data_IF_105249356583
#
_entry.id   IF_105249356583
#
_cell.length_a   1.000
_cell.length_b   1.000
_cell.length_c   1.000
_cell.angle_alpha   90.00
_cell.angle_beta   90.00
_cell.angle_gamma   90.00
#
_symmetry.space_group_name_H-M   'P 1'
#
loop_
_entity.id
_entity.type
_entity.pdbx_description
1 polymer ?
#
# COMPACT_ATOMS: atom_id res chain seq x y z
N UNK A 1 -16.34 -0.52 -6.37
CA UNK A 1 -14.95 -0.01 -6.39
C UNK A 1 -14.39 -1.75 -7.42
N UNK A 2 -13.69 -1.91 -7.88
CA UNK A 2 -12.60 -2.93 -8.33
C UNK A 2 -12.08 -3.44 -7.25
N UNK A 3 -11.81 -4.85 -7.58
CA UNK A 3 -11.29 -5.53 -6.33
C UNK A 3 -10.18 -6.55 -7.26
N UNK A 4 -9.15 -7.11 -6.38
CA UNK A 4 -8.23 -8.32 -6.64
C UNK A 4 -8.14 -9.24 -5.60
N UNK A 5 -8.21 -10.69 -6.13
CA UNK A 5 -8.65 -12.15 -5.02
C UNK A 5 -6.63 -11.91 -5.03
N UNK A 6 -6.24 -11.81 -3.35
CA UNK A 6 -5.27 -12.59 -2.55
C UNK A 6 -5.02 -14.08 -3.33
N UNK A 7 -3.77 -14.57 -3.23
CA UNK A 7 -3.72 -16.10 -3.35
C UNK A 7 -4.13 -17.13 -2.25
N UNK A 8 -4.81 -16.06 -1.53
CA UNK A 8 -5.44 -16.66 -0.19
C UNK A 8 -7.16 -16.61 -0.53
N UNK A 9 -7.35 -15.97 -1.35
CA UNK A 9 -8.99 -16.21 -1.58
C UNK A 9 -9.65 -15.01 -1.33
N UNK A 10 -8.88 -13.91 -0.85
CA UNK A 10 -9.51 -12.56 0.46
C UNK A 10 -9.70 -11.92 -1.20
N UNK A 11 -10.66 -10.90 -1.14
CA UNK A 11 -10.66 -9.65 -2.27
C UNK A 11 -10.30 -8.51 -1.75
N UNK A 12 -9.35 -7.95 -2.06
CA UNK A 12 -8.94 -6.29 -1.66
C UNK A 12 -9.29 -5.69 -2.70
N UNK A 13 -9.86 -3.87 -2.44
CA UNK A 13 -9.76 -3.24 -3.28
C UNK A 13 -8.75 -2.85 -3.88
N UNK A 14 -8.61 -2.65 -5.20
CA UNK A 14 -7.28 -1.76 -6.28
C UNK A 14 -7.10 -0.58 -5.95
N UNK A 15 -8.04 0.28 -5.29
CA UNK A 15 -7.18 1.63 -4.54
C UNK A 15 -8.05 2.00 -3.22
N UNK A 16 -6.75 2.18 -2.74
CA UNK A 16 -7.42 2.31 -1.24
C UNK A 16 -6.30 4.23 -0.39
N UNK A 17 -6.77 4.83 0.77
CA UNK A 17 -5.84 5.32 0.82
C UNK A 17 -5.03 5.35 1.97
N UNK A 18 -3.53 5.63 1.48
CA UNK A 18 -2.20 5.42 2.26
C UNK A 18 -2.42 6.82 3.65
N UNK A 19 -2.25 6.79 4.65
CA UNK A 19 -2.40 7.98 6.03
C UNK A 19 -0.74 7.69 6.27
N UNK A 20 0.26 8.08 5.13
CA UNK A 20 1.25 8.33 5.96
C UNK A 20 1.84 9.65 6.11
N UNK A 21 2.07 10.14 7.31
CA UNK A 21 2.53 11.96 7.61
C UNK A 21 1.08 12.64 7.70
N UNK A 22 -0.05 11.25 7.90
CA UNK A 22 -1.44 12.23 8.75
C UNK A 22 -1.31 12.41 10.70
N UNK A 23 -0.89 13.03 10.69
CA UNK A 23 -0.36 12.93 12.09
C UNK A 23 -1.15 13.85 13.13
N UNK A 24 -2.24 14.74 12.35
CA UNK A 24 -2.99 15.71 12.97
C UNK A 24 -3.90 14.89 13.29
N UNK A 25 -4.67 14.69 14.19
CA UNK A 25 -5.41 13.80 14.83
C UNK A 25 -7.17 14.41 13.79
N UNK A 26 -7.35 15.41 13.95
CA UNK A 26 -8.29 16.28 13.69
C UNK A 26 -8.64 16.30 11.88
N UNK A 27 -7.41 16.40 10.98
CA UNK A 27 -7.02 16.30 10.00
C UNK A 27 -7.25 14.92 9.41
N UNK A 28 -6.50 13.92 10.43
CA UNK A 28 -6.67 12.30 10.17
C UNK A 28 -8.05 11.60 9.99
N UNK A 29 -8.74 12.16 10.69
CA UNK A 29 -10.26 11.37 11.42
C UNK A 29 -11.22 11.97 10.42
N UNK A 30 -10.78 13.37 9.90
CA UNK A 30 -11.82 14.27 8.82
C UNK A 30 -11.37 13.55 7.22
N UNK A 31 -10.06 13.20 6.92
CA UNK A 31 -9.83 12.58 5.70
C UNK A 31 -10.21 10.87 5.70
N UNK A 32 -10.21 10.43 6.76
CA UNK A 32 -10.58 8.88 6.46
C UNK A 32 -12.26 9.00 6.65
N UNK A 33 -13.01 9.85 7.58
CA UNK A 33 -14.47 10.04 7.14
C UNK A 33 -14.79 9.96 5.58
N UNK A 34 -14.04 11.20 5.05
CA UNK A 34 -14.38 12.06 3.94
C UNK A 34 -14.01 10.73 2.64
N UNK A 35 -12.93 10.13 2.98
CA UNK A 35 -13.00 8.96 1.71
C UNK A 35 -13.73 8.43 2.00
N UNK A 36 -13.97 7.61 3.15
CA UNK A 36 -15.03 6.62 3.28
C UNK A 36 -16.67 7.02 2.67
N UNK A 37 -16.94 8.10 2.89
CA UNK A 37 -18.00 9.09 2.29
C UNK A 37 -17.99 8.71 0.85
N UNK A 38 -16.55 9.26 0.57
CA UNK A 38 -16.79 9.08 -1.36
C UNK A 38 -16.78 7.50 -1.76
N UNK A 39 -16.30 6.49 -0.96
CA UNK A 39 -16.62 5.17 -1.71
C UNK A 39 -15.30 4.25 -1.25
N UNK A 40 -14.13 5.02 -0.83
CA UNK A 40 -13.16 4.06 -0.42
C UNK A 40 -13.19 3.34 0.65
N UNK A 41 -12.86 2.00 0.46
CA UNK A 41 -12.88 0.61 1.01
C UNK A 41 -11.82 0.11 2.11
N UNK A 42 -10.58 0.46 1.29
CA UNK A 42 -9.06 0.34 1.54
C UNK A 42 -8.42 1.52 2.42
N UNK A 43 -7.90 1.03 3.54
CA UNK A 43 -7.15 2.32 5.01
C UNK A 43 -6.02 1.68 4.39
N UNK A 44 -4.96 2.06 4.36
CA UNK A 44 -3.41 1.51 4.54
C UNK A 44 -2.42 2.85 5.61
N UNK A 45 -2.58 2.10 6.86
CA UNK A 45 -1.64 2.62 7.84
C UNK A 45 -0.09 2.02 8.03
N UNK A 46 0.21 2.11 9.33
CA UNK A 46 1.11 1.56 10.23
C UNK A 46 1.73 1.84 11.48
N UNK A 47 2.01 1.42 12.15
CA UNK A 47 2.35 1.18 14.13
C UNK A 47 3.26 2.69 13.72
N UNK A 48 4.48 2.74 12.47
CA UNK A 48 5.19 3.84 12.87
C UNK A 48 4.58 5.26 12.36
N UNK A 49 3.57 5.22 12.21
CA UNK A 49 2.88 6.38 11.87
C UNK A 49 2.41 7.23 12.68
N UNK A 50 1.51 6.69 13.97
CA UNK A 50 1.62 6.91 14.99
C UNK A 50 -0.39 7.60 15.50
N UNK A 51 -1.05 6.98 13.88
CA UNK A 51 -2.18 7.32 13.60
C UNK A 51 -3.17 6.60 13.38
N UNK A 52 -3.06 5.22 13.71
CA UNK A 52 -4.08 4.54 13.87
C UNK A 52 -5.32 4.53 15.14
N UNK A 53 -5.06 5.42 16.21
CA UNK A 53 -5.89 5.86 17.29
C UNK A 53 -6.98 6.50 16.07
N UNK A 54 -6.56 7.47 15.44
CA UNK A 54 -7.42 8.41 14.90
C UNK A 54 -8.50 7.34 13.91
N UNK A 55 -7.59 6.59 13.33
CA UNK A 55 -8.10 6.10 11.98
C UNK A 55 -9.16 5.05 12.60
N UNK A 56 -8.65 4.45 13.92
CA UNK A 56 -9.74 3.97 14.49
C UNK A 56 -10.76 4.40 14.88
N UNK A 57 -10.93 6.11 15.36
CA UNK A 57 -12.28 6.15 15.86
C UNK A 57 -13.32 7.02 14.82
N UNK A 58 -12.32 7.32 13.46
CA UNK A 58 -13.13 7.15 12.16
C UNK A 58 -13.58 6.49 11.37
N UNK A 59 -13.27 5.46 11.85
CA UNK A 59 -13.91 3.62 11.14
C UNK A 59 -15.40 3.54 11.83
N UNK A 60 -14.86 3.68 13.53
CA UNK A 60 -16.31 3.63 14.21
C UNK A 60 -17.11 4.38 14.38
N UNK A 61 -17.28 5.52 13.61
CA UNK A 61 -17.57 6.69 13.77
C UNK A 61 -18.76 6.73 12.28
N UNK A 62 -18.20 5.78 11.32
CA UNK A 62 -18.64 5.68 10.41
C UNK A 62 -19.82 5.21 9.76
N UNK A 63 -20.82 5.40 8.70
CA UNK A 63 -22.07 4.24 8.65
C UNK A 63 -21.92 3.01 7.70
N UNK A 64 -20.80 3.30 7.59
CA UNK A 64 -20.16 1.83 7.08
C UNK A 64 -19.77 0.34 7.81
N UNK A 65 -20.31 -0.44 7.77
CA UNK A 65 -19.95 -1.73 8.64
C UNK A 65 -18.40 -2.24 7.94
N UNK A 66 -17.89 -2.22 9.52
CA UNK A 66 -16.53 -2.78 9.33
C UNK A 66 -16.09 -3.99 8.48
N UNK A 67 -16.64 -4.41 8.09
CA UNK A 67 -16.27 -5.87 7.45
C UNK A 67 -16.70 -5.31 5.79
N UNK A 68 -17.39 -3.97 5.34
CA UNK A 68 -17.42 -3.75 4.00
C UNK A 68 -15.27 -2.97 4.10
N UNK A 69 -14.64 -2.56 4.77
CA UNK A 69 -13.66 -1.98 4.87
C UNK A 69 -12.33 -3.09 4.95
N UNK A 70 -11.49 -2.67 4.46
CA UNK A 70 -10.39 -3.31 4.47
C UNK A 70 -9.18 -2.52 4.69
N UNK A 71 -8.84 -3.15 6.48
CA UNK A 71 -7.40 -2.09 7.13
C UNK A 71 -6.73 -2.87 6.55
N UNK A 72 -5.51 -2.58 6.25
CA UNK A 72 -4.08 -2.44 6.51
C UNK A 72 -3.43 -1.56 7.23
N UNK A 73 -2.68 -2.56 8.39
CA UNK A 73 -1.54 -1.70 9.31
C UNK A 73 -0.33 -2.77 8.55
N UNK A 74 1.04 -2.23 9.45
CA UNK A 74 2.52 -2.62 9.32
C UNK A 74 3.09 -2.66 10.85
N UNK A 75 3.49 -4.03 11.07
CA UNK A 75 4.23 -4.45 11.93
C UNK A 75 5.58 -3.60 12.30
N UNK A 76 6.20 -2.11 13.08
CA UNK A 76 7.14 -1.81 12.94
C UNK A 76 8.34 -2.81 13.49
N UNK A 77 10.02 -2.87 12.29
CA UNK A 77 10.61 -3.31 12.85
C UNK A 77 11.41 -3.57 14.00
N UNK A 78 11.25 -2.24 14.58
CA UNK A 78 11.58 -2.27 16.06
C UNK A 78 10.42 -3.07 17.07
N UNK A 79 9.27 -3.60 16.65
CA UNK A 79 8.55 -4.66 17.43
C UNK A 79 8.60 -6.06 16.99
N UNK A 80 9.32 -5.99 15.95
CA UNK A 80 9.43 -7.52 15.54
C UNK A 80 9.69 -8.77 16.57
N UNK A 81 10.58 -8.41 17.56
CA UNK A 81 10.45 -8.97 18.99
C UNK A 81 9.49 -9.36 19.71
N UNK A 82 8.28 -8.60 19.97
CA UNK A 82 6.72 -8.41 20.20
C UNK A 82 5.46 -8.29 19.72
N UNK A 83 6.15 -8.85 17.84
CA UNK A 83 4.91 -8.97 16.95
C UNK A 83 3.22 -9.52 17.23
N UNK A 84 3.36 -10.25 18.10
CA UNK A 84 2.17 -10.23 18.66
C UNK A 84 1.55 -9.37 19.33
N UNK A 85 2.24 -8.90 20.40
CA UNK A 85 1.17 -8.12 21.72
C UNK A 85 1.29 -6.81 20.60
N UNK A 86 2.08 -6.60 19.78
CA UNK A 86 2.43 -5.01 18.87
C UNK A 86 1.17 -5.20 17.84
N UNK A 87 0.58 -6.16 17.52
CA UNK A 87 -0.70 -6.35 16.92
C UNK A 87 -1.80 -6.71 17.46
N UNK A 88 -1.75 -6.85 18.42
CA UNK A 88 -2.97 -6.92 19.27
C UNK A 88 -3.33 -4.98 20.20
N UNK A 89 -1.90 -4.43 20.23
CA UNK A 89 -2.20 -3.13 20.38
C UNK A 89 -2.77 -2.42 19.40
N UNK A 90 -2.27 -2.82 17.96
CA UNK A 90 -2.85 -2.12 16.94
C UNK A 90 -4.59 -2.27 16.52
N UNK A 91 -4.83 -3.59 17.17
CA UNK A 91 -6.31 -3.61 16.81
C UNK A 91 -6.81 -2.83 18.20
N UNK A 92 -6.39 -2.58 19.13
CA UNK A 92 -6.98 -1.78 20.13
C UNK A 92 -7.10 -0.45 19.54
N UNK A 93 -6.08 -0.08 19.19
CA UNK A 93 -6.04 1.28 18.66
C UNK A 93 -7.39 1.65 16.80
N UNK A 94 -6.82 0.62 16.29
CA UNK A 94 -8.21 0.54 15.25
C UNK A 94 -9.52 0.32 15.69
N UNK A 95 -9.54 0.16 17.00
CA UNK A 95 -11.08 -0.41 17.64
C UNK A 95 -11.91 -1.08 16.52
N UNK A 96 -10.96 -2.46 16.62
CA UNK A 96 -11.07 -3.70 15.80
C UNK A 96 -10.93 -4.97 15.92
N UNK A 97 -11.68 -6.09 16.21
CA UNK A 97 -11.56 -7.66 16.38
C UNK A 97 -10.47 -8.44 15.62
N UNK A 98 -10.35 -7.93 14.40
CA UNK A 98 -9.87 -8.52 13.23
C UNK A 98 -8.83 -7.59 12.21
N UNK A 99 -7.99 -7.27 11.60
CA UNK A 99 -7.49 -7.03 10.34
C UNK A 99 -7.46 -7.79 9.50
N UNK A 100 -7.73 -6.92 8.13
CA UNK A 100 -7.54 -7.59 6.68
C UNK A 100 -6.15 -7.81 5.97
N UNK A 101 -5.22 -7.06 6.87
CA UNK A 101 -3.86 -7.29 6.27
C UNK A 101 -3.24 -6.71 7.54
N UNK A 102 -1.76 -7.26 7.44
CA UNK A 102 -0.74 -6.90 8.23
C UNK A 102 0.14 -7.69 7.44
N UNK A 103 1.30 -6.37 7.37
CA UNK A 103 2.45 -6.39 7.02
C UNK A 103 3.90 -6.68 8.13
N UNK A 104 4.77 -7.10 7.28
CA UNK A 104 6.25 -6.80 7.99
C UNK A 104 6.76 -5.32 7.45
N UNK A 105 6.93 -4.43 7.90
CA UNK A 105 7.16 -2.92 7.70
C UNK A 105 8.34 -3.04 6.88
N UNK A 106 9.34 -3.54 7.28
CA UNK A 106 11.11 -3.62 6.50
C UNK A 106 11.18 -4.71 6.64
N UNK A 107 12.62 -4.79 5.63
CA UNK A 107 13.03 -6.54 5.70
C UNK A 107 14.07 -6.48 6.62
N UNK A 108 14.08 -5.75 7.79
CA UNK A 108 15.14 -5.54 9.00
C UNK A 108 15.30 -6.44 10.12
N UNK A 109 16.18 -6.37 10.86
CA UNK A 109 15.96 -7.42 12.09
C UNK A 109 15.42 -8.49 12.38
N UNK A 110 14.41 -9.60 13.33
CA UNK A 110 14.12 -10.59 13.23
C UNK A 110 12.82 -11.18 12.29
N UNK A 111 12.84 -10.55 11.21
CA UNK A 111 12.06 -11.08 10.27
C UNK A 111 11.36 -12.08 10.19
N UNK A 112 12.28 -13.34 10.62
CA UNK A 112 11.40 -14.83 10.57
C UNK A 112 10.66 -15.10 12.01
N UNK A 113 11.19 -14.52 12.59
CA UNK A 113 10.17 -15.05 14.05
C UNK A 113 8.85 -13.96 13.99
N UNK A 114 9.25 -12.16 14.10
CA UNK A 114 7.83 -11.88 13.20
C UNK A 114 7.04 -12.51 12.29
N UNK A 115 7.40 -12.85 11.27
CA UNK A 115 6.92 -14.06 10.37
C UNK A 115 5.45 -14.99 11.33
N UNK A 116 6.27 -15.72 11.94
CA UNK A 116 6.03 -16.78 12.43
C UNK A 116 5.04 -16.20 13.36
N UNK A 117 5.07 -15.47 14.08
CA UNK A 117 4.18 -15.10 15.16
C UNK A 117 2.68 -14.31 14.14
N UNK A 118 2.84 -13.64 13.17
CA UNK A 118 2.36 -13.29 12.12
C UNK A 118 1.36 -15.05 11.48
N UNK A 119 1.99 -15.48 11.27
CA UNK A 119 1.54 -16.93 10.52
C UNK A 119 0.32 -17.35 12.27
N UNK A 120 0.81 -17.15 13.16
CA UNK A 120 -0.19 -17.58 14.30
C UNK A 120 -1.27 -17.35 14.38
N UNK A 121 -1.34 -15.62 14.14
CA UNK A 121 -2.16 -14.50 14.26
C UNK A 121 -3.37 -15.19 13.34
N UNK A 122 -2.57 -15.55 11.66
CA UNK A 122 -3.63 -15.60 10.57
C UNK A 122 -4.22 -17.07 11.06
N UNK A 123 -3.72 -18.05 11.46
CA UNK A 123 -4.25 -19.41 11.69
C UNK A 123 -5.11 -19.11 12.77
N UNK A 124 -5.19 -18.15 13.78
CA UNK A 124 -6.04 -17.84 14.68
C UNK A 124 -7.37 -17.18 13.81
N UNK A 125 -7.28 -16.60 12.96
CA UNK A 125 -8.37 -15.77 11.96
C UNK A 125 -8.38 -14.44 12.80
N UNK A 126 -7.31 -14.25 13.61
CA UNK A 126 -7.14 -12.49 13.87
C UNK A 126 -6.88 -12.09 13.05
N UNK A 127 -6.51 -12.17 11.96
CA UNK A 127 -5.66 -11.69 10.42
C UNK A 127 -6.57 -12.19 9.29
N UNK A 128 -7.26 -11.71 8.17
CA UNK A 128 -7.11 -12.21 7.38
C UNK A 128 -6.96 -12.18 6.11
N UNK A 129 -5.30 -12.00 6.51
CA UNK A 129 -4.25 -11.69 5.79
C UNK A 129 -2.92 -11.19 6.19
N UNK A 130 -1.88 -12.10 5.27
CA UNK A 130 -0.38 -11.64 5.91
C UNK A 130 0.38 -11.12 4.79
N UNK A 131 1.22 -10.41 4.95
CA UNK A 131 2.18 -9.72 3.26
C UNK A 131 3.32 -9.14 3.94
N UNK A 132 3.99 -8.48 3.27
CA UNK A 132 5.48 -7.50 3.76
C UNK A 132 5.49 -6.30 2.79
N UNK A 133 6.29 -5.62 3.68
CA UNK A 133 6.85 -4.01 2.49
C UNK A 133 8.14 -4.06 2.54
N UNK A 134 8.61 -2.90 1.34
CA UNK A 134 9.94 -3.15 1.10
C UNK A 134 11.00 -4.31 0.92
N UNK A 135 10.14 -5.59 0.85
CA UNK A 135 11.51 -6.78 0.51
C UNK A 135 11.30 -7.41 -1.08
N UNK A 136 12.62 -7.14 -1.35
CA UNK A 136 13.46 -7.42 -2.64
C UNK A 136 13.25 -8.84 -2.86
N UNK A 137 13.63 -8.93 -4.57
CA UNK A 137 13.54 -10.22 -4.88
C UNK A 137 13.96 -11.26 -3.84
N UNK A 138 15.07 -11.48 -3.57
CA UNK A 138 16.22 -12.06 -2.35
C UNK A 138 15.73 -12.56 -1.31
N UNK A 139 14.99 -11.50 -0.52
CA UNK A 139 14.32 -11.28 0.30
C UNK A 139 13.25 -11.82 0.22
N UNK A 140 12.09 -11.45 -0.23
CA UNK A 140 11.00 -12.30 -1.03
C UNK A 140 11.25 -13.74 -0.81
N UNK A 141 11.91 -14.54 -1.66
CA UNK A 141 12.07 -15.58 -1.91
C UNK A 141 12.42 -16.20 -0.59
N UNK A 142 13.96 -15.77 -0.25
CA UNK A 142 14.21 -16.35 1.19
C UNK A 142 13.08 -16.43 2.26
N UNK A 143 12.30 -15.38 2.73
CA UNK A 143 11.07 -15.96 3.61
C UNK A 143 10.30 -16.52 3.52
N UNK A 144 9.63 -16.90 1.26
CA UNK A 144 8.76 -17.80 1.28
C UNK A 144 9.31 -19.56 1.79
N UNK A 145 10.88 -19.26 1.10
CA UNK A 145 11.23 -20.78 1.36
C UNK A 145 11.79 -21.36 3.03
N UNK A 146 11.67 -20.71 3.86
CA UNK A 146 11.81 -20.67 5.10
C UNK A 146 10.53 -20.64 5.43
N UNK A 147 9.42 -20.28 5.32
CA UNK A 147 8.06 -20.03 6.21
C UNK A 147 7.05 -21.21 5.62
N UNK A 148 5.81 -20.66 6.09
CA UNK A 148 4.90 -21.72 6.26
C UNK A 148 3.82 -21.05 4.50
N UNK A 149 3.74 -19.81 5.23
CA UNK A 149 2.53 -19.03 4.31
C UNK A 149 3.40 -18.31 3.37
N UNK A 150 2.86 -18.43 1.73
CA UNK A 150 3.13 -17.42 1.27
C UNK A 150 2.59 -16.08 1.20
N UNK A 151 3.22 -15.01 1.73
CA UNK A 151 2.84 -13.32 1.59
C UNK A 151 1.68 -13.43 -0.09
N UNK A 152 0.41 -12.76 1.03
CA UNK A 152 -0.35 -12.31 0.29
C UNK A 152 0.08 -11.07 -0.48
N UNK A 153 0.74 -10.09 0.13
CA UNK A 153 0.71 -8.78 -0.62
C UNK A 153 2.52 -8.25 -0.07
N UNK A 154 2.81 -7.87 -1.11
CA UNK A 154 4.58 -7.20 -0.99
C UNK A 154 4.07 -5.65 -1.34
N UNK A 155 4.32 -4.83 -0.15
CA UNK A 155 4.12 -3.39 -0.77
C UNK A 155 5.34 -2.77 -1.00
N UNK A 156 5.39 -1.92 -2.14
CA UNK A 156 6.77 -1.80 -2.26
C UNK A 156 6.56 -0.38 -3.00
N UNK A 157 7.71 1.20 -2.89
CA UNK A 157 7.56 1.92 -3.90
C UNK A 157 6.90 1.64 -4.98
N UNK A 158 6.37 2.21 -5.80
CA UNK A 158 5.59 1.78 -7.21
C UNK A 158 5.25 3.27 -7.44
N UNK A 159 6.19 3.95 -8.99
CA UNK A 159 5.68 5.30 -9.72
C UNK A 159 6.01 5.47 -11.03
N UNK A 160 5.61 6.14 -11.79
CA UNK A 160 5.92 5.94 -13.21
C UNK A 160 7.43 5.79 -13.35
N UNK A 161 8.87 5.93 -12.84
CA UNK A 161 9.97 5.83 -12.61
C UNK A 161 10.54 5.53 -11.99
N UNK A 162 9.78 4.38 -11.14
CA UNK A 162 9.75 2.94 -10.65
C UNK A 162 8.85 1.96 -10.73
N UNK A 163 9.15 1.43 -11.67
CA UNK A 163 7.56 0.79 -11.60
C UNK A 163 7.86 -0.74 -11.39
N UNK A 164 8.78 -1.17 -10.82
CA UNK A 164 9.00 -2.33 -9.79
C UNK A 164 9.32 -4.10 -11.08
N UNK A 165 9.52 -3.50 -12.17
CA UNK A 165 9.45 -4.55 -13.11
C UNK A 165 10.20 -5.48 -13.01
N UNK A 166 11.26 -6.25 -12.20
CA UNK A 166 12.01 -7.25 -11.98
C UNK A 166 11.33 -7.96 -10.64
N UNK A 167 11.43 -7.38 -9.94
CA UNK A 167 10.57 -8.32 -8.26
C UNK A 167 9.00 -8.49 -8.80
N UNK A 168 8.43 -7.34 -9.66
CA UNK A 168 6.98 -7.79 -10.05
C UNK A 168 6.65 -9.13 -11.05
N UNK A 169 8.04 -10.02 -11.57
CA UNK A 169 7.81 -11.25 -12.28
C UNK A 169 8.01 -12.47 -11.09
N UNK A 170 8.51 -12.10 -9.90
CA UNK A 170 8.82 -12.77 -8.72
C UNK A 170 7.33 -12.97 -7.73
N UNK A 171 7.10 -11.58 -7.41
CA UNK A 171 5.69 -11.63 -7.05
C UNK A 171 4.60 -12.17 -7.97
N UNK A 172 4.58 -12.48 -8.81
CA UNK A 172 3.94 -12.93 -10.46
C UNK A 172 3.54 -14.34 -10.13
N UNK A 173 4.88 -15.48 -9.95
CA UNK A 173 5.14 -16.59 -9.76
C UNK A 173 4.55 -16.86 -8.81
N UNK A 174 4.49 -15.97 -7.18
CA UNK A 174 4.01 -16.68 -6.35
C UNK A 174 2.44 -16.31 -6.01
N UNK A 175 2.12 -15.77 -6.90
CA UNK A 175 0.93 -15.21 -6.71
C UNK A 175 0.77 -13.96 -5.71
N UNK A 176 1.58 -13.78 -5.36
CA UNK A 176 1.89 -12.27 -4.33
C UNK A 176 1.22 -10.64 -4.91
N UNK A 177 0.09 -10.26 -4.76
CA UNK A 177 -0.36 -8.84 -5.09
C UNK A 177 0.84 -8.06 -4.72
N UNK A 178 0.98 -7.44 -5.67
CA UNK A 178 1.94 -6.19 -6.05
C UNK A 178 0.81 -4.35 -5.52
N UNK A 179 1.00 -4.40 -4.08
CA UNK A 179 0.52 -2.88 -4.51
C UNK A 179 1.87 -2.18 -3.81
N UNK A 180 1.07 -0.48 -4.42
CA UNK A 180 2.26 0.49 -4.45
C UNK A 180 1.88 1.25 -3.72
N UNK A 181 2.75 1.97 -2.78
CA UNK A 181 2.89 3.02 -2.27
C UNK A 181 3.61 4.18 -3.05
N UNK A 182 3.44 5.59 -2.49
CA UNK A 182 3.83 6.41 -3.62
C UNK A 182 3.80 6.95 -4.83
N UNK A 183 2.53 6.20 -5.27
CA UNK A 183 2.74 6.47 -6.80
C UNK A 183 2.53 7.91 -7.49
N UNK A 184 2.83 8.69 -6.78
CA UNK A 184 3.03 10.70 -7.54
C UNK A 184 4.45 10.53 -6.74
N UNK A 185 5.99 10.02 -6.34
CA UNK A 185 6.77 9.77 -6.28
C UNK A 185 6.73 10.99 -5.14
N UNK A 186 6.00 11.22 -4.26
CA UNK A 186 5.82 12.27 -2.93
C UNK A 186 6.63 13.70 -3.25
N UNK A 187 6.10 14.05 -4.87
CA UNK A 187 6.65 15.09 -5.10
C UNK A 187 8.10 15.38 -5.80
N UNK A 188 8.84 14.32 -5.74
CA UNK A 188 10.09 14.17 -5.91
C UNK A 188 10.10 14.11 -8.06
N UNK A 189 9.10 13.79 -8.57
CA UNK A 189 8.94 13.59 -9.96
C UNK A 189 7.43 14.33 -10.79
N UNK A 190 7.09 15.66 -9.83
CA UNK A 190 5.71 16.63 -9.96
C UNK A 190 6.31 17.32 -11.31
N UNK A 191 7.37 17.39 -12.07
CA UNK A 191 7.93 18.09 -12.98
C UNK A 191 7.48 17.46 -14.48
N UNK A 192 7.66 15.91 -14.46
CA UNK A 192 7.66 15.21 -15.13
C UNK A 192 5.65 15.20 -15.38
N UNK A 193 5.13 15.69 -14.30
CA UNK A 193 3.52 15.87 -14.98
C UNK A 193 3.09 16.68 -15.89
N UNK A 194 4.00 17.56 -15.91
CA UNK A 194 3.71 18.40 -17.31
C UNK A 194 4.65 18.19 -18.63
N UNK A 195 4.99 16.68 -18.98
CA UNK A 195 5.09 15.90 -19.98
C UNK A 195 4.24 15.84 -21.50
N UNK A 196 4.85 16.58 -22.38
CA UNK A 196 3.23 17.02 -23.39
C UNK A 196 3.08 15.84 -23.73
N UNK A 197 3.64 14.22 -23.60
CA UNK A 197 2.78 12.98 -23.94
C UNK A 197 2.25 12.50 -22.90
N UNK A 198 2.05 12.37 -21.72
CA UNK A 198 1.15 12.65 -20.48
C UNK A 198 0.12 13.71 -20.43
N UNK A 199 0.13 15.12 -21.14
CA UNK A 199 -1.14 16.18 -20.93
C UNK A 199 -1.67 15.27 -22.26
N UNK A 200 -0.95 14.83 -23.24
CA UNK A 200 -1.79 14.33 -24.33
C UNK A 200 -3.04 13.34 -24.37
N UNK A 201 -2.26 12.63 -23.08
CA UNK A 201 -3.34 11.24 -22.98
C UNK A 201 -4.15 11.19 -22.13
N UNK A 202 -4.17 12.52 -21.15
CA UNK A 202 -4.54 12.78 -20.18
C UNK A 202 -6.47 13.55 -20.41
N UNK A 203 -5.89 14.58 -21.47
CA UNK A 203 -6.47 15.45 -22.07
C UNK A 203 -7.51 14.39 -22.87
N UNK A 204 -7.44 13.30 -23.72
CA UNK A 204 -8.13 12.33 -24.84
C UNK A 204 -9.20 12.03 -23.36
N UNK A 205 -8.75 11.62 -22.35
CA UNK A 205 -9.77 10.90 -21.54
C UNK A 205 -10.68 11.78 -20.53
N UNK A 206 -10.33 13.15 -20.63
CA UNK A 206 -11.10 14.90 -19.59
C UNK A 206 -10.33 14.14 -18.34
N UNK A 207 -9.08 14.14 -18.07
CA UNK A 207 -8.45 13.34 -17.08
C UNK A 207 -7.18 14.31 -17.10
N UNK A 208 -6.78 14.47 -15.17
CA UNK A 208 -5.21 15.02 -14.60
C UNK A 208 -4.58 13.87 -15.45
N UNK A 209 -3.66 13.99 -15.27
CA UNK A 209 -2.24 13.19 -14.95
C UNK A 209 -2.07 12.17 -14.05
N UNK A 210 -1.79 12.60 -12.85
CA UNK A 210 -2.12 11.94 -11.72
C UNK A 210 -3.39 10.98 -12.22
N UNK A 211 -4.63 11.03 -12.62
CA UNK A 211 -5.63 10.10 -12.43
C UNK A 211 -4.99 9.22 -13.89
N UNK A 212 -4.35 9.44 -14.83
CA UNK A 212 -3.67 8.76 -15.34
C UNK A 212 -2.68 7.95 -15.19
N UNK A 213 -2.23 8.54 -14.38
CA UNK A 213 -0.74 7.66 -13.46
C UNK A 213 -1.58 6.39 -12.78
N UNK A 214 -2.16 6.82 -12.12
CA UNK A 214 -3.13 5.96 -10.73
C UNK A 214 -3.77 4.61 -11.60
N UNK A 215 -4.90 5.35 -12.96
CA UNK A 215 -4.72 4.40 -13.66
C UNK A 215 -4.14 3.04 -14.18
N UNK A 216 -2.99 3.54 -15.18
CA UNK A 216 -2.02 3.27 -15.59
C UNK A 216 -1.63 2.12 -14.23
N UNK A 217 -1.16 2.40 -13.21
CA UNK A 217 -0.91 1.46 -12.82
C UNK A 217 -2.00 0.47 -11.95
N UNK A 218 -3.26 0.35 -11.79
CA UNK A 218 -3.99 -0.09 -11.60
C UNK A 218 -4.03 -1.45 -12.73
N UNK A 219 -4.08 -0.95 -13.97
CA UNK A 219 -4.31 -1.45 -15.80
C UNK A 219 -2.61 -2.87 -15.68
N UNK A 220 -1.98 -2.06 -15.00
CA UNK A 220 -0.88 -3.01 -14.57
C UNK A 220 -0.75 -3.93 -13.33
N UNK A 221 -1.81 -4.27 -12.63
CA UNK A 221 -2.09 -5.07 -11.76
C UNK A 221 -1.55 -4.45 -10.60
N UNK A 222 -1.57 -3.44 -10.11
CA UNK A 222 -1.18 -3.10 -8.75
C UNK A 222 -2.18 -2.20 -7.67
N UNK A 223 -2.54 -2.15 -6.68
CA UNK A 223 -3.12 -2.19 -5.97
C UNK A 223 -1.99 -0.53 -5.66
N UNK A 224 -2.77 0.45 -5.56
CA UNK A 224 -2.55 1.79 -5.22
C UNK A 224 -3.36 2.24 -4.34
N UNK A 225 -2.32 2.92 -3.18
CA UNK A 225 -2.56 3.81 -2.06
C UNK A 225 -2.45 5.20 -1.74
N UNK A 226 -2.60 5.96 -3.21
CA UNK A 226 -2.01 7.42 -3.09
C UNK A 226 -2.67 8.50 -1.55
N UNK A 227 -1.72 9.20 -1.57
CA UNK A 227 -2.31 10.21 0.79
C UNK A 227 -2.16 11.38 -0.36
N UNK A 228 -3.82 11.93 0.43
CA UNK A 228 -3.63 13.43 0.46
C UNK A 228 -4.59 13.85 1.43
N UNK A 229 -5.07 14.76 2.38
CA UNK A 229 -5.69 15.14 3.01
C UNK A 229 -6.83 16.48 2.50
N UNK A 230 -6.67 16.26 0.87
CA UNK A 230 -7.46 17.51 0.38
C UNK A 230 -8.62 16.47 -0.24
N UNK A 231 -9.94 16.98 0.33
CA UNK A 231 -11.28 16.57 0.00
C UNK A 231 -11.38 16.44 -1.98
N UNK A 232 -10.87 17.70 -2.47
CA UNK A 232 -10.90 17.27 -3.84
C UNK A 232 -9.97 16.35 -4.61
N UNK A 233 -9.03 16.42 -4.18
CA UNK A 233 -7.90 15.00 -4.33
C UNK A 233 -8.21 14.02 -4.19
N UNK A 234 -9.31 13.27 -2.89
CA UNK A 234 -9.39 12.14 -2.98
C UNK A 234 -10.60 12.15 -3.62
N UNK A 235 -11.75 12.46 -4.31
CA UNK A 235 -12.23 12.78 -5.40
C UNK A 235 -11.17 12.10 -6.49
N UNK A 236 -10.98 13.51 -6.85
CA UNK A 236 -9.97 13.42 -8.35
C UNK A 236 -9.60 11.59 -8.07
N UNK A 237 -8.62 11.00 -6.79
CA UNK A 237 -8.17 10.22 -7.13
C UNK A 237 -8.87 8.79 -7.15
N UNK A 238 -10.42 8.86 -6.77
CA UNK A 238 -10.99 7.97 -6.96
C UNK A 238 -11.74 7.73 -8.35
N UNK A 239 -12.08 9.11 -9.02
CA UNK A 239 -12.47 8.84 -10.22
C UNK A 239 -11.59 8.32 -11.70
N UNK A 240 -11.20 7.03 -11.12
CA UNK A 240 -10.49 6.59 -11.90
C UNK A 240 -11.13 5.17 -12.59
N UNK A 241 -11.91 4.97 -12.63
CA UNK A 241 -12.81 3.39 -13.44
C UNK A 241 -13.51 3.75 -14.61
N UNK A 242 -13.77 5.00 -14.38
CA UNK A 242 -14.72 5.42 -15.91
C UNK A 242 -14.01 5.57 -16.96
N UNK A 243 -12.49 5.29 -17.05
CA UNK A 243 -11.54 4.95 -18.63
C UNK A 243 -11.08 3.99 -18.35
N UNK A 244 -10.46 3.73 -19.29
CA UNK A 244 -9.33 2.64 -19.92
C UNK A 244 -7.92 3.42 -20.79
N UNK A 245 -7.09 3.00 -20.33
CA UNK A 245 -5.92 3.46 -21.42
C UNK A 245 -5.67 1.92 -22.44
N UNK A 246 -5.33 2.91 -23.67
CA UNK A 246 -5.25 2.01 -24.57
C UNK A 246 -3.92 0.97 -24.56
N UNK A 247 -3.47 0.03 -25.28
CA UNK A 247 -2.23 -0.59 -25.57
C UNK A 247 -1.04 0.18 -25.57
N UNK A 248 -1.12 0.95 -27.01
CA UNK A 248 0.09 2.27 -26.92
C UNK A 248 -0.03 3.00 -25.77
N UNK A 249 -0.72 3.41 -25.34
CA UNK A 249 -0.49 4.36 -23.91
C UNK A 249 -0.10 3.59 -22.62
N UNK A 250 -0.49 2.34 -22.99
CA UNK A 250 0.17 1.61 -21.66
C UNK A 250 1.75 1.12 -21.74
N UNK A 251 2.38 1.09 -23.09
CA UNK A 251 3.68 1.01 -23.43
C UNK A 251 4.40 2.45 -23.39
N UNK A 252 4.07 3.33 -23.97
CA UNK A 252 4.35 4.71 -23.74
C UNK A 252 4.55 5.13 -22.23
N UNK A 253 3.74 5.01 -21.45
CA UNK A 253 3.77 5.07 -19.90
C UNK A 253 4.73 3.72 -19.31
N UNK A 254 5.15 2.82 -19.95
CA UNK A 254 6.03 1.67 -19.41
C UNK A 254 7.28 2.44 -19.79
N UNK A 255 7.13 2.94 -20.57
CA UNK A 255 8.80 4.05 -21.00
C UNK A 255 9.75 4.84 -20.40
N UNK A 256 8.58 5.46 -19.39
CA UNK A 256 8.98 6.20 -17.91
C UNK A 256 9.88 5.79 -17.14
N UNK A 257 10.05 4.19 -17.16
CA UNK A 257 10.61 3.29 -16.21
C UNK A 257 11.59 3.68 -16.02
N UNK A 258 12.59 4.12 -15.02
CA UNK A 258 14.20 4.28 -15.12
C UNK A 258 14.85 3.27 -13.97
N UNK A 259 13.91 2.23 -13.12
CA UNK A 259 13.86 1.08 -12.38
C UNK A 259 14.78 1.92 -10.87
N UNK A 260 14.27 3.02 -10.70
CA UNK A 260 15.52 3.39 -9.66
C UNK A 260 14.68 4.46 -8.79
N UNK A 261 14.78 3.66 -7.18
CA UNK A 261 13.86 4.04 -6.52
C UNK A 261 14.10 5.90 -6.03
N UNK A 262 12.33 6.16 -5.45
CA UNK A 262 12.91 7.85 -4.99
C UNK A 262 12.70 7.92 -3.42
N UNK A 263 12.35 7.14 -2.97
CA UNK A 263 11.66 7.16 -1.03
C UNK A 263 12.77 6.80 -0.25
N UNK A 264 13.73 5.53 -0.76
CA UNK A 264 14.00 4.32 -0.07
C UNK A 264 14.63 3.39 -0.68
N UNK A 265 16.24 2.66 -0.51
CA UNK A 265 16.30 1.45 -0.53
C UNK A 265 16.59 0.57 0.10
N UNK A 266 16.01 -0.17 0.66
CA UNK A 266 16.26 -1.35 1.70
C UNK A 266 17.10 -2.26 1.55
N UNK A 267 18.55 -2.22 0.01
CA UNK A 267 19.63 -2.70 -0.10
C UNK A 267 20.70 -1.74 0.20
N UNK A 268 20.45 -0.41 0.39
CA UNK A 268 21.39 0.19 0.96
C UNK A 268 22.32 0.07 2.06
N UNK A 269 23.28 -0.19 2.59
CA UNK A 269 23.92 -0.20 3.51
C UNK A 269 23.48 1.07 4.56
N UNK A 270 23.83 2.07 4.10
CA UNK A 270 23.27 3.49 4.58
C UNK A 270 22.09 3.41 5.57
N UNK A 271 20.97 3.05 4.64
CA UNK A 271 19.86 3.15 5.14
C UNK A 271 19.64 2.27 5.81
N UNK A 272 20.02 1.03 5.70
CA UNK A 272 20.00 0.14 6.69
C UNK A 272 20.30 0.52 7.93
N UNK A 273 21.55 1.03 8.23
CA UNK A 273 22.53 1.59 9.19
C UNK A 273 21.69 2.83 9.84
N UNK A 274 21.34 3.60 9.15
CA UNK A 274 20.40 4.53 9.64
C UNK A 274 19.01 4.40 10.19
N UNK A 275 18.44 3.24 10.05
CA UNK A 275 17.01 2.96 10.56
C UNK A 275 17.21 2.28 12.12
N UNK A 276 18.20 2.69 12.43
CA UNK A 276 18.50 2.38 13.66
C UNK A 276 17.89 3.47 15.00
N UNK A 277 17.74 4.74 13.79
CA UNK A 277 17.53 5.86 14.77
C UNK A 277 15.75 5.93 14.03
N UNK A 278 15.14 5.20 13.83
CA UNK A 278 13.67 5.46 12.73
C UNK A 278 12.91 5.07 14.27
#
# INVERSE_FOLDING_TARGET
METVKLNNGIEMPVLGLGTFLLTDPDTCERSISEAIRIGYRLIDTAQGYGNEEYIGRAVAGSDVAREELFITTKVWFKNYEHTRASVEESMRKLQTDYLDLVLLHWPFGNTYAAWRELEELYAAGRIRAIGVSNYTSDRLIDLILHNKVVPAVNQIETNLISQQTEIYRWMKKYRIQHEGYAPFGQGKIDALYDDPVLMYIADRYHKTVRQVVLRFQIQSGVVVIPKTMHPDRLKENFEVFDFGLEANEMEILRSFDKATPLIGNPQDPVTVASSIEW
#
